data_IF_689362534201
#
_entry.id   IF_689362534201
#
_cell.length_a   1.000
_cell.length_b   1.000
_cell.length_c   1.000
_cell.angle_alpha   90.00
_cell.angle_beta   90.00
_cell.angle_gamma   90.00
#
_symmetry.space_group_name_H-M   'P 1'
#
loop_
_entity.id
_entity.type
_entity.pdbx_description
1 polymer ?
#
# COMPACT_ATOMS: atom_id res chain seq x y z
N UNK A 1 -48.14 -7.99 -3.78
CA UNK A 1 -48.11 -7.65 -2.70
C UNK A 1 -47.93 -9.07 -1.63
N UNK A 2 -48.45 -10.28 -1.49
CA UNK A 2 -47.64 -11.41 -0.95
C UNK A 2 -46.75 -11.76 -1.74
N UNK A 3 -45.86 -11.74 -3.06
CA UNK A 3 -44.31 -12.14 -3.52
C UNK A 3 -43.42 -11.15 -2.88
N UNK A 4 -44.17 -10.00 -2.58
CA UNK A 4 -43.01 -8.43 -2.16
C UNK A 4 -42.77 -9.23 -0.40
N UNK A 5 -44.02 -9.35 0.18
CA UNK A 5 -43.87 -9.92 1.69
C UNK A 5 -43.09 -11.45 1.50
N UNK A 6 -43.29 -12.48 1.05
CA UNK A 6 -42.27 -13.61 0.75
C UNK A 6 -40.92 -13.57 0.26
N UNK A 7 -40.44 -12.29 -0.51
CA UNK A 7 -39.13 -12.11 -0.88
C UNK A 7 -38.83 -11.21 0.25
N UNK A 8 -39.50 -9.87 0.88
CA UNK A 8 -38.73 -9.64 1.72
C UNK A 8 -38.19 -10.60 3.30
N UNK A 9 -39.46 -11.30 3.57
CA UNK A 9 -39.41 -12.20 4.81
C UNK A 9 -38.07 -13.48 4.56
N UNK A 10 -37.75 -13.90 3.03
CA UNK A 10 -36.74 -14.40 2.58
C UNK A 10 -35.16 -13.88 2.68
N UNK A 11 -35.45 -12.16 2.14
CA UNK A 11 -34.09 -11.58 2.77
C UNK A 11 -34.18 -11.51 3.88
N UNK A 12 -34.92 -11.42 4.68
CA UNK A 12 -34.67 -10.95 6.67
C UNK A 12 -34.27 -12.55 7.26
N UNK A 13 -34.16 -13.30 6.47
CA UNK A 13 -34.05 -14.82 7.05
C UNK A 13 -32.46 -15.29 6.66
N UNK A 14 -32.50 -14.26 5.50
CA UNK A 14 -30.43 -14.68 4.97
C UNK A 14 -29.58 -14.10 6.16
N UNK A 15 -29.92 -12.95 6.40
CA UNK A 15 -28.94 -12.09 7.81
C UNK A 15 -28.65 -12.99 9.16
N UNK A 16 -29.51 -13.94 9.46
CA UNK A 16 -28.91 -14.16 10.95
C UNK A 16 -29.45 -15.64 10.84
N UNK A 17 -27.93 -16.27 9.99
CA UNK A 17 -27.57 -17.58 10.77
C UNK A 17 -26.33 -17.61 12.11
N UNK A 18 -26.94 -17.52 13.21
CA UNK A 18 -26.23 -17.03 14.02
C UNK A 18 -24.84 -18.08 14.17
N UNK A 19 -24.22 -18.38 13.22
CA UNK A 19 -23.18 -19.41 13.35
C UNK A 19 -22.46 -19.31 14.49
N UNK A 20 -22.55 -20.62 15.38
CA UNK A 20 -21.42 -20.45 16.13
C UNK A 20 -20.02 -20.60 16.37
N UNK A 21 -19.73 -19.16 16.46
CA UNK A 21 -17.95 -18.38 16.59
C UNK A 21 -17.61 -17.66 17.70
N UNK A 22 -16.65 -17.42 17.86
CA UNK A 22 -16.42 -16.60 18.91
C UNK A 22 -15.69 -15.71 18.04
N UNK A 23 -15.62 -14.40 19.23
CA UNK A 23 -15.01 -13.33 19.09
C UNK A 23 -13.79 -13.13 19.23
N UNK A 24 -12.87 -12.48 18.67
CA UNK A 24 -11.60 -11.92 18.43
C UNK A 24 -11.68 -10.55 18.30
N UNK A 25 -10.53 -9.69 18.65
CA UNK A 25 -10.69 -8.10 18.87
C UNK A 25 -9.16 -8.21 18.20
N UNK A 26 -9.05 -7.28 17.37
CA UNK A 26 -7.80 -6.71 16.51
C UNK A 26 -7.75 -4.91 16.55
N UNK A 27 -6.88 -4.55 16.03
CA UNK A 27 -6.77 -2.54 16.61
C UNK A 27 -5.80 -2.70 15.04
N UNK A 28 -6.11 -2.25 13.99
CA UNK A 28 -5.42 -1.67 13.01
C UNK A 28 -5.25 -0.22 13.05
N UNK A 29 -4.11 0.10 12.76
CA UNK A 29 -3.41 2.06 12.36
C UNK A 29 -5.27 2.68 11.24
N UNK A 30 -5.13 1.82 10.70
CA UNK A 30 -6.38 2.57 9.55
C UNK A 30 -7.39 1.22 9.30
N UNK A 31 -8.42 1.30 8.64
CA UNK A 31 -9.62 0.29 8.54
C UNK A 31 -10.52 1.06 7.59
N UNK A 32 -10.00 1.86 6.57
CA UNK A 32 -10.59 2.60 5.60
C UNK A 32 -10.65 1.71 4.29
N UNK A 33 -12.40 1.58 3.96
CA UNK A 33 -12.72 0.47 3.59
C UNK A 33 -13.19 -0.87 3.59
N UNK A 34 -13.08 -1.07 5.17
CA UNK A 34 -13.21 -2.03 6.17
C UNK A 34 -14.68 -2.16 6.48
N UNK A 35 -15.95 -2.87 6.19
CA UNK A 35 -17.46 -2.67 6.60
C UNK A 35 -17.26 -4.16 7.50
N UNK A 36 -18.59 -3.85 7.88
CA UNK A 36 -19.47 -4.99 8.69
C UNK A 36 -19.59 -5.92 7.62
N UNK A 37 -19.43 -7.36 8.36
CA UNK A 37 -19.92 -8.56 7.34
C UNK A 37 -19.08 -9.08 6.29
N UNK A 38 -17.86 -7.91 6.15
CA UNK A 38 -16.83 -8.73 5.12
C UNK A 38 -15.75 -10.02 5.70
N UNK A 39 -15.49 -10.52 4.93
CA UNK A 39 -14.81 -12.22 4.77
C UNK A 39 -13.75 -11.81 5.73
N UNK A 40 -13.34 -12.95 6.31
CA UNK A 40 -12.28 -13.14 7.33
C UNK A 40 -11.69 -14.32 6.76
N UNK A 41 -10.55 -14.52 6.30
CA UNK A 41 -9.48 -16.00 5.61
C UNK A 41 -8.10 -15.83 6.04
N UNK A 42 -8.21 -17.22 6.00
CA UNK A 42 -6.56 -17.86 5.86
C UNK A 42 -6.83 -18.66 4.98
N UNK A 43 -5.30 -18.25 4.15
CA UNK A 43 -4.63 -18.74 3.17
C UNK A 43 -5.87 -18.92 2.35
N UNK A 44 -6.87 -17.77 1.79
CA UNK A 44 -7.77 -17.54 1.02
C UNK A 44 -9.48 -18.43 1.24
N UNK A 45 -9.39 -19.26 2.56
CA UNK A 45 -10.50 -19.63 3.04
C UNK A 45 -10.72 -19.04 3.92
N UNK A 46 -12.68 -18.99 4.09
CA UNK A 46 -13.04 -17.97 4.57
C UNK A 46 -13.12 -18.71 5.79
N UNK A 47 -12.94 -18.01 7.32
CA UNK A 47 -12.85 -18.66 8.81
C UNK A 47 -13.55 -18.06 9.70
N UNK A 48 -14.89 -17.26 8.58
CA UNK A 48 -15.81 -15.79 9.67
C UNK A 48 -15.66 -14.67 9.02
N UNK A 49 -16.45 -13.44 9.88
CA UNK A 49 -16.44 -12.75 9.53
C UNK A 49 -16.32 -11.39 10.04
N UNK A 50 -16.24 -10.07 10.07
CA UNK A 50 -16.38 -8.79 10.36
C UNK A 50 -17.10 -8.57 10.92
N UNK A 51 -17.23 -8.81 12.91
CA UNK A 51 -18.42 -8.42 12.99
C UNK A 51 -19.16 -6.98 13.57
N UNK A 52 -17.89 -6.14 13.63
CA UNK A 52 -17.75 -4.52 13.77
C UNK A 52 -16.94 -3.65 13.49
N UNK A 53 -16.76 -2.59 13.35
CA UNK A 53 -16.03 -1.73 13.12
C UNK A 53 -15.75 -0.19 13.70
N UNK A 54 -14.95 -0.28 15.01
CA UNK A 54 -15.34 1.01 15.81
C UNK A 54 -14.27 1.93 15.77
N UNK A 55 -14.39 2.97 16.47
CA UNK A 55 -12.83 3.65 16.66
C UNK A 55 -13.19 3.61 18.26
N UNK A 56 -11.03 3.42 18.78
CA UNK A 56 -10.92 3.53 19.99
C UNK A 56 -9.63 3.80 20.26
N UNK A 57 -9.47 4.67 20.80
CA UNK A 57 -7.71 5.33 21.24
C UNK A 57 -7.14 5.68 19.78
N UNK A 58 -7.68 6.36 19.26
CA UNK A 58 -7.59 6.95 17.86
C UNK A 58 -6.82 5.38 16.90
N UNK A 59 -7.59 4.31 17.18
CA UNK A 59 -7.40 2.81 16.32
C UNK A 59 -8.40 2.45 15.65
N UNK A 60 -8.61 1.75 14.86
CA UNK A 60 -9.28 1.20 14.63
C UNK A 60 -10.02 -0.26 15.44
N UNK A 61 -10.44 -0.54 16.32
CA UNK A 61 -11.23 -2.19 16.89
C UNK A 61 -11.93 -2.47 15.80
N UNK A 62 -11.39 -3.47 15.38
CA UNK A 62 -12.35 -4.31 14.37
C UNK A 62 -12.17 -5.63 15.36
N UNK A 63 -13.97 -6.11 15.72
CA UNK A 63 -14.75 -7.30 16.39
C UNK A 63 -14.18 -8.57 14.98
N UNK A 64 -13.77 -9.68 15.21
CA UNK A 64 -13.81 -10.20 14.28
C UNK A 64 -14.70 -11.99 14.77
N UNK A 65 -15.47 -12.10 14.28
CA UNK A 65 -16.21 -14.02 14.31
C UNK A 65 -15.75 -14.98 13.67
N UNK A 66 -14.81 -15.68 14.54
CA UNK A 66 -14.37 -16.85 13.78
C UNK A 66 -15.09 -17.65 14.20
N UNK A 67 -15.38 -18.58 13.34
CA UNK A 67 -15.86 -20.06 13.17
C UNK A 67 -15.28 -20.83 14.40
N UNK A 68 -16.52 -22.07 15.10
CA UNK A 68 -15.91 -22.55 16.37
C UNK A 68 -14.70 -23.72 16.18
N UNK A 69 -14.58 -24.08 14.57
CA UNK A 69 -14.00 -24.94 14.66
C UNK A 69 -12.63 -24.46 13.99
N UNK A 70 -12.15 -23.44 13.63
CA UNK A 70 -11.26 -22.48 13.74
C UNK A 70 -10.58 -22.46 14.61
N UNK A 71 -9.33 -23.10 15.15
CA UNK A 71 -8.47 -21.84 16.46
C UNK A 71 -7.50 -21.13 16.15
N UNK A 72 -7.41 -19.99 16.55
CA UNK A 72 -6.52 -19.12 16.51
C UNK A 72 -5.14 -19.29 17.70
N UNK A 73 -4.10 -19.10 17.19
CA UNK A 73 -2.72 -18.69 18.16
C UNK A 73 -2.95 -17.61 18.79
N UNK A 74 -2.04 -17.11 19.78
CA UNK A 74 -1.69 -15.54 20.26
C UNK A 74 -0.69 -15.15 19.34
N UNK A 75 0.08 -15.46 18.69
CA UNK A 75 0.74 -15.08 17.68
C UNK A 75 0.68 -15.03 16.47
N UNK A 76 -0.16 -15.55 15.94
CA UNK A 76 -1.60 -14.99 14.38
C UNK A 76 -1.57 -13.58 14.39
N UNK A 77 -1.75 -13.34 12.98
CA UNK A 77 -1.20 -12.31 12.43
C UNK A 77 -2.57 -12.08 11.41
N UNK A 78 -2.80 -10.27 12.02
CA UNK A 78 -4.19 -10.13 10.76
C UNK A 78 -3.57 -8.61 10.08
N UNK A 79 -3.96 -8.65 8.90
CA UNK A 79 -4.05 -7.54 7.72
C UNK A 79 -5.20 -7.17 7.32
N UNK A 80 -5.03 -6.10 6.72
CA UNK A 80 -6.55 -5.81 5.83
C UNK A 80 -6.61 -5.70 4.20
N UNK A 81 -6.54 -7.13 3.52
CA UNK A 81 -6.44 -7.78 2.53
C UNK A 81 -7.30 -6.58 1.40
N UNK A 82 -7.09 -6.40 0.39
CA UNK A 82 -7.19 -6.08 -0.78
C UNK A 82 -7.92 -6.86 -2.26
N UNK A 83 -9.24 -7.34 -2.35
CA UNK A 83 -9.55 -7.97 -3.06
C UNK A 83 -9.75 -7.65 -4.95
N UNK A 84 -9.31 -7.82 -6.08
CA UNK A 84 -9.68 -7.71 -7.06
C UNK A 84 -9.03 -5.84 -7.54
N UNK A 85 -9.87 -5.52 -8.86
CA UNK A 85 -9.51 -3.98 -9.01
C UNK A 85 -10.20 -2.93 -8.18
N UNK A 86 -11.80 -3.14 -7.90
CA UNK A 86 -12.34 -2.28 -7.31
C UNK A 86 -12.08 -1.80 -5.55
N UNK A 87 -11.38 -2.76 -5.35
CA UNK A 87 -10.46 -2.36 -4.41
C UNK A 87 -11.48 -3.26 -2.68
N UNK A 88 -12.25 -4.08 -3.30
CA UNK A 88 -12.90 -4.68 -2.10
C UNK A 88 -11.90 -4.96 -0.58
N UNK A 89 -12.56 -4.76 0.48
CA UNK A 89 -11.37 -4.97 1.36
C UNK A 89 -11.85 -6.40 2.23
N UNK A 90 -11.14 -7.04 2.98
CA UNK A 90 -11.20 -8.63 3.24
C UNK A 90 -10.85 -8.46 4.72
N UNK A 91 -10.58 -8.95 5.92
CA UNK A 91 -9.83 -9.15 6.84
C UNK A 91 -8.74 -10.52 6.24
N UNK A 92 -6.99 -10.61 6.38
CA UNK A 92 -6.45 -11.66 6.56
C UNK A 92 -5.88 -12.07 7.76
N UNK A 93 -5.97 -13.18 7.78
CA UNK A 93 -4.96 -13.89 9.06
C UNK A 93 -3.89 -15.13 8.78
N UNK A 94 -2.46 -14.87 9.27
CA UNK A 94 -1.88 -15.53 8.86
C UNK A 94 -1.56 -16.07 10.27
N UNK A 95 -1.58 -17.58 9.89
CA UNK A 95 -1.71 -18.58 11.36
C UNK A 95 -0.28 -18.40 11.89
N UNK A 96 0.15 -18.69 13.02
CA UNK A 96 1.34 -18.54 13.60
C UNK A 96 1.70 -19.99 14.19
N UNK A 97 3.46 -19.90 15.10
CA UNK A 97 3.06 -21.77 15.59
C UNK A 97 2.55 -21.90 16.06
N UNK A 98 2.90 -23.41 16.09
CA UNK A 98 2.17 -24.34 16.41
C UNK A 98 2.14 -24.56 18.08
N UNK A 99 3.74 -24.33 18.12
CA UNK A 99 3.88 -23.82 20.18
C UNK A 99 3.31 -22.84 20.91
N UNK A 100 2.33 -21.64 20.05
CA UNK A 100 1.65 -20.58 20.59
C UNK A 100 0.44 -21.45 21.33
N UNK A 101 0.26 -20.50 22.63
CA UNK A 101 -1.16 -20.85 22.84
C UNK A 101 -2.16 -20.19 22.11
N UNK A 102 -3.35 -20.61 22.67
CA UNK A 102 -4.49 -20.67 21.92
C UNK A 102 -4.98 -19.14 22.47
N UNK A 103 -5.96 -18.88 21.39
CA UNK A 103 -6.66 -17.13 21.87
C UNK A 103 -7.99 -17.41 22.45
N UNK A 104 -7.70 -17.39 23.85
CA UNK A 104 -9.12 -17.18 24.07
C UNK A 104 -10.48 -16.52 23.19
N UNK A 105 -11.74 -17.11 23.74
CA UNK A 105 -12.91 -15.71 23.07
C UNK A 105 -13.04 -14.66 23.86
N UNK A 106 -13.08 -13.76 23.00
CA UNK A 106 -12.81 -12.46 23.55
C UNK A 106 -11.40 -12.03 23.39
N UNK A 107 -10.41 -12.64 23.13
CA UNK A 107 -9.12 -12.62 22.99
C UNK A 107 -9.10 -11.55 22.24
N UNK A 108 -7.37 -10.99 22.11
CA UNK A 108 -6.97 -9.87 21.21
C UNK A 108 -6.06 -10.68 20.37
N UNK A 109 -5.82 -10.09 19.06
CA UNK A 109 -4.85 -10.10 17.95
C UNK A 109 -3.85 -9.00 18.64
N UNK A 110 -2.60 -9.21 18.90
CA UNK A 110 -1.68 -8.18 18.82
C UNK A 110 -0.65 -7.62 17.67
N UNK A 111 -0.27 -8.61 17.00
CA UNK A 111 -0.03 -8.87 15.70
C UNK A 111 -0.19 -8.33 14.36
N UNK A 112 -0.56 -7.03 13.94
CA UNK A 112 -0.95 -6.48 12.99
C UNK A 112 0.24 -6.28 11.81
N UNK A 113 -0.16 -6.46 10.41
CA UNK A 113 0.85 -6.31 9.29
C UNK A 113 -0.08 -4.98 8.85
N UNK A 114 0.23 -3.90 8.74
CA UNK A 114 0.14 -2.89 7.71
C UNK A 114 -0.02 -3.17 6.03
N UNK A 115 -1.17 -3.20 5.22
CA UNK A 115 -1.08 -3.35 3.87
C UNK A 115 -0.55 -2.56 3.62
N UNK A 116 -0.29 -1.81 2.73
CA UNK A 116 0.21 -0.66 1.32
C UNK A 116 -1.04 -0.30 1.01
N UNK A 117 -1.51 0.36 1.42
CA UNK A 117 -2.90 0.91 0.39
C UNK A 117 -2.64 1.70 -1.01
N UNK A 118 -3.21 1.37 -1.89
CA UNK A 118 -3.15 2.06 -2.81
C UNK A 118 -2.94 3.06 -3.27
N UNK A 119 -3.75 4.36 -2.40
CA UNK A 119 -3.58 5.75 -2.03
C UNK A 119 -1.81 6.02 -1.99
N UNK A 120 -1.25 5.02 -1.18
CA UNK A 120 0.45 4.86 -0.89
C UNK A 120 1.09 4.62 -2.07
N UNK A 121 0.91 3.82 -2.58
CA UNK A 121 1.35 3.56 -3.80
C UNK A 121 1.48 4.85 -4.92
N UNK A 122 0.07 5.21 -4.88
CA UNK A 122 -0.28 6.46 -6.04
C UNK A 122 0.92 7.46 -5.83
N UNK A 123 1.11 8.07 -4.34
CA UNK A 123 1.96 8.74 -3.63
C UNK A 123 3.10 8.56 -4.35
N UNK A 124 3.75 7.41 -3.57
CA UNK A 124 4.89 6.82 -4.05
C UNK A 124 5.25 6.84 -5.73
N UNK A 125 4.28 6.84 -6.55
CA UNK A 125 4.27 6.87 -7.95
C UNK A 125 4.44 8.42 -8.46
N UNK A 126 3.58 9.29 -7.95
CA UNK A 126 3.38 10.93 -7.54
C UNK A 126 5.13 11.92 -7.58
N UNK A 127 5.34 11.14 -6.61
CA UNK A 127 6.73 11.42 -6.02
C UNK A 127 8.21 11.25 -7.24
N UNK A 128 8.01 9.85 -7.91
CA UNK A 128 8.75 9.05 -9.21
C UNK A 128 8.52 9.84 -9.99
N UNK A 129 7.60 10.12 -10.54
CA UNK A 129 7.05 11.07 -11.69
C UNK A 129 7.70 12.37 -11.38
N UNK A 130 7.63 12.91 -10.12
CA UNK A 130 8.11 14.43 -9.87
C UNK A 130 9.26 14.84 -10.20
N UNK A 131 10.14 13.40 -9.55
CA UNK A 131 11.44 13.53 -9.26
C UNK A 131 12.06 13.35 -11.15
N UNK A 132 11.41 12.06 -12.24
CA UNK A 132 11.66 12.61 -13.81
C UNK A 132 11.68 13.39 -14.02
N UNK A 133 10.54 14.27 -13.93
CA UNK A 133 10.36 15.92 -14.73
C UNK A 133 11.08 16.55 -13.82
N UNK A 134 11.41 16.47 -12.60
CA UNK A 134 12.91 17.71 -12.43
C UNK A 134 14.20 17.26 -12.85
N UNK A 135 14.21 15.86 -13.45
CA UNK A 135 15.77 15.29 -13.73
C UNK A 135 15.69 15.72 -15.32
N UNK A 136 14.67 15.54 -15.78
CA UNK A 136 14.55 16.18 -17.77
C UNK A 136 14.72 17.05 -17.79
N UNK A 137 14.16 18.28 -16.89
CA UNK A 137 14.34 19.98 -16.91
C UNK A 137 15.77 19.82 -16.57
N UNK A 138 16.36 19.33 -15.68
CA UNK A 138 18.18 19.66 -15.32
C UNK A 138 18.53 19.62 -16.77
N UNK A 139 18.26 18.12 -16.99
CA UNK A 139 18.53 17.60 -18.39
C UNK A 139 18.56 18.99 -19.22
N UNK A 140 17.68 19.27 -19.51
CA UNK A 140 17.49 20.61 -20.47
C UNK A 140 17.86 21.35 -20.72
N UNK A 141 18.29 22.48 -19.46
CA UNK A 141 18.82 23.20 -19.46
C UNK A 141 20.50 23.46 -19.16
N UNK A 142 20.77 21.66 -19.35
CA UNK A 142 22.56 21.75 -20.05
C UNK A 142 22.99 21.70 -21.57
N UNK A 143 21.24 20.71 -21.66
CA UNK A 143 21.93 20.54 -23.31
C UNK A 143 21.51 21.44 -24.16
N UNK A 144 20.50 22.33 -23.26
CA UNK A 144 19.89 23.34 -24.67
C UNK A 144 19.50 24.74 -23.99
N UNK A 145 19.97 24.94 -22.77
CA UNK A 145 19.89 25.95 -21.97
C UNK A 145 21.19 26.48 -22.51
N UNK A 146 21.06 28.33 -22.10
CA UNK A 146 22.06 29.68 -22.35
C UNK A 146 23.11 28.96 -21.46
N UNK A 147 23.10 28.49 -20.18
CA UNK A 147 24.26 27.89 -19.79
C UNK A 147 25.13 26.78 -20.53
N UNK A 148 24.58 25.76 -21.31
CA UNK A 148 25.10 24.74 -21.91
C UNK A 148 25.78 25.08 -22.94
N UNK A 149 24.96 26.75 -23.79
CA UNK A 149 25.23 27.27 -24.76
C UNK A 149 26.81 28.09 -24.60
N UNK A 150 26.61 28.18 -23.34
CA UNK A 150 27.72 29.44 -22.78
C UNK A 150 28.91 28.73 -22.03
N UNK A 151 29.19 27.04 -22.13
CA UNK A 151 29.95 26.57 -21.63
C UNK A 151 30.81 25.81 -23.05
N UNK A 152 29.66 25.41 -24.05
CA UNK A 152 30.43 25.25 -25.11
C UNK A 152 30.75 26.34 -25.98
N UNK A 153 30.83 27.32 -25.74
CA UNK A 153 31.10 28.85 -26.17
C UNK A 153 32.97 29.04 -25.54
N UNK A 154 32.60 28.60 -24.46
CA UNK A 154 33.89 29.25 -23.60
C UNK A 154 34.78 27.78 -23.85
N UNK A 155 34.58 26.75 -24.57
CA UNK A 155 35.33 25.67 -24.96
C UNK A 155 35.82 25.93 -26.27
N UNK A 156 35.13 26.36 -26.97
CA UNK A 156 35.86 26.82 -28.19
C UNK A 156 36.36 27.55 -28.47
N UNK A 157 36.15 29.15 -27.80
CA UNK A 157 37.18 30.27 -27.26
C UNK A 157 38.52 29.55 -26.75
N UNK A 158 38.48 28.93 -25.99
CA UNK A 158 40.02 27.90 -25.42
C UNK A 158 40.42 27.61 -26.25
N UNK A 159 40.17 26.35 -27.69
CA UNK A 159 40.36 26.14 -28.08
C UNK A 159 41.04 27.26 -29.10
N UNK A 160 40.38 28.43 -29.77
CA UNK A 160 40.96 29.26 -30.30
C UNK A 160 42.04 29.71 -30.03
N UNK A 161 42.38 29.63 -29.13
CA UNK A 161 43.56 30.37 -27.90
C UNK A 161 44.79 29.48 -27.82
N UNK A 162 44.28 28.28 -27.74
CA UNK A 162 45.50 27.12 -28.05
C UNK A 162 46.10 27.20 -29.16
N UNK A 163 45.09 27.23 -30.34
CA UNK A 163 45.72 27.42 -31.45
C UNK A 163 46.30 28.33 -32.13
N UNK A 164 45.84 29.62 -32.11
CA UNK A 164 46.79 30.55 -31.91
C UNK A 164 48.15 30.63 -31.31
N UNK A 165 47.73 30.10 -30.31
CA UNK A 165 49.38 30.19 -29.17
C UNK A 165 50.61 28.98 -30.09
N UNK A 166 49.81 28.27 -30.64
CA UNK A 166 50.50 27.14 -31.51
C UNK A 166 50.96 27.55 -32.55
N UNK A 167 50.41 28.04 -33.23
CA UNK A 167 50.39 28.78 -34.41
C UNK A 167 51.79 29.86 -34.86
N UNK A 168 51.75 30.61 -33.39
CA UNK A 168 52.79 31.59 -32.71
C UNK A 168 54.03 31.23 -33.00
N UNK A 169 53.71 30.07 -32.01
CA UNK A 169 55.38 29.29 -31.54
C UNK A 169 55.95 28.90 -32.86
N UNK A 170 54.90 27.92 -33.92
CA UNK A 170 55.47 27.35 -34.73
C UNK A 170 55.92 28.26 -36.03
N UNK A 171 55.55 29.22 -35.94
CA UNK A 171 55.77 30.76 -36.67
C UNK A 171 57.99 31.06 -36.04
N UNK A 172 57.64 30.94 -34.94
CA UNK A 172 58.75 31.81 -34.29
C UNK A 172 59.90 30.39 -34.48
N UNK A 173 59.44 28.97 -34.38
CA UNK A 173 60.54 28.28 -34.78
C UNK A 173 60.70 27.92 -35.42
N UNK A 174 60.49 28.67 -37.05
CA UNK A 174 61.11 28.42 -38.46
C UNK A 174 61.64 29.78 -39.12
N UNK A 175 61.89 31.02 -38.19
CA UNK A 175 62.89 31.93 -37.86
C UNK A 175 64.52 31.34 -37.48
#
# INVERSE_FOLDING_TARGET
>A
MIILGYMSMRLGKLGFKMDKGYEVKVYFDSASGLEEDVSVEIAGVEVGRVSKVLLEDGKALVILRIDSNVKLRKDVKASIGTRGILGDKYVVLVQGSSAAPLIEPGGRIVSTVSTTDLDSLMNVLGEVAKNISTLTRSFANVMGGEKGEASLRSIVDSMKAVAETLNRTVQENNE
#
